data_IF_782647488132
#
_entry.id   IF_782647488132
#
_cell.length_a   1.000
_cell.length_b   1.000
_cell.length_c   1.000
_cell.angle_alpha   90.00
_cell.angle_beta   90.00
_cell.angle_gamma   90.00
#
_symmetry.space_group_name_H-M   'P 1'
#
loop_
_entity.id
_entity.type
_entity.pdbx_description
1 polymer ?
#
# COMPACT_ATOMS: atom_id res chain seq x y z
N UNK A 1 -24.27 -29.61 -17.97
CA UNK A 1 -23.91 -28.10 -18.39
C UNK A 1 -22.81 -27.93 -17.51
N UNK A 2 -21.43 -28.11 -17.45
CA UNK A 2 -20.45 -27.97 -17.02
C UNK A 2 -20.02 -26.23 -16.28
N UNK A 3 -21.04 -26.07 -15.03
CA UNK A 3 -21.05 -24.59 -14.28
C UNK A 3 -19.51 -24.26 -14.19
N UNK A 4 -19.13 -23.33 -14.96
CA UNK A 4 -17.99 -22.42 -15.02
C UNK A 4 -17.65 -21.83 -13.86
N UNK A 5 -16.76 -22.68 -13.23
CA UNK A 5 -15.90 -22.43 -11.79
C UNK A 5 -15.83 -20.47 -11.52
N UNK A 6 -15.88 -20.06 -10.41
CA UNK A 6 -15.47 -18.88 -9.91
C UNK A 6 -14.69 -18.72 -9.45
N UNK A 7 -13.19 -18.19 -9.61
CA UNK A 7 -12.31 -18.20 -8.62
C UNK A 7 -12.19 -16.65 -8.10
N UNK A 8 -12.65 -16.06 -8.68
CA UNK A 8 -12.39 -14.93 -7.87
C UNK A 8 -13.32 -14.19 -6.85
N UNK A 9 -12.94 -13.72 -6.21
CA UNK A 9 -13.64 -12.91 -4.86
C UNK A 9 -14.52 -11.72 -5.16
N UNK A 10 -15.63 -11.76 -5.63
CA UNK A 10 -16.52 -10.62 -5.84
C UNK A 10 -17.89 -10.29 -5.19
N UNK A 11 -18.07 -9.20 -4.34
CA UNK A 11 -19.33 -9.00 -3.54
C UNK A 11 -20.42 -8.06 -4.45
N UNK A 12 -21.57 -8.99 -4.23
CA UNK A 12 -22.60 -8.55 -5.55
C UNK A 12 -23.64 -7.98 -5.00
N UNK A 13 -24.04 -8.08 -3.91
CA UNK A 13 -24.83 -7.34 -3.01
C UNK A 13 -24.68 -5.99 -2.67
N UNK A 14 -25.74 -5.04 -3.65
CA UNK A 14 -25.63 -3.69 -3.53
C UNK A 14 -25.58 -3.53 -1.91
N UNK A 15 -26.61 -3.49 -1.46
CA UNK A 15 -26.87 -3.29 -0.13
C UNK A 15 -25.82 -3.52 0.96
N UNK A 16 -25.00 -4.35 1.08
CA UNK A 16 -23.90 -5.30 1.64
C UNK A 16 -22.25 -4.16 0.78
N UNK A 17 -22.57 -3.48 -0.05
CA UNK A 17 -21.66 -2.78 -0.58
C UNK A 17 -21.54 -1.37 0.06
N UNK A 18 -23.08 -0.86 -0.07
CA UNK A 18 -23.33 0.27 0.96
C UNK A 18 -22.63 0.25 2.50
N UNK A 19 -22.91 -0.53 2.93
CA UNK A 19 -22.84 -0.94 4.43
C UNK A 19 -21.41 -1.12 4.79
N UNK A 20 -20.94 -1.46 3.68
CA UNK A 20 -19.11 -1.38 3.60
C UNK A 20 -18.50 0.18 3.60
N UNK A 21 -18.99 0.50 2.78
CA UNK A 21 -18.95 1.93 2.96
C UNK A 21 -19.06 3.05 3.44
N UNK A 22 -20.06 3.10 4.20
CA UNK A 22 -20.57 3.83 5.21
C UNK A 22 -19.59 3.07 6.25
N UNK A 23 -19.21 2.30 6.78
CA UNK A 23 -18.43 1.68 7.94
C UNK A 23 -17.20 2.24 7.57
N UNK A 24 -16.35 2.01 6.23
CA UNK A 24 -15.33 2.66 5.56
C UNK A 24 -15.58 4.67 5.83
N UNK A 25 -16.52 5.11 5.89
CA UNK A 25 -16.37 6.67 6.20
C UNK A 25 -16.99 7.13 8.19
N UNK A 26 -17.17 6.12 8.18
CA UNK A 26 -17.41 6.17 10.27
C UNK A 26 -15.66 6.15 10.76
N UNK A 27 -15.19 4.83 10.24
CA UNK A 27 -13.87 4.33 10.79
C UNK A 27 -12.53 5.00 9.92
N UNK A 28 -12.80 5.80 9.14
CA UNK A 28 -11.85 5.88 8.43
C UNK A 28 -10.17 6.64 8.85
N UNK A 29 -10.52 7.27 9.84
CA UNK A 29 -9.67 7.61 10.75
C UNK A 29 -9.38 7.37 12.18
N UNK A 30 -10.07 6.07 12.40
CA UNK A 30 -9.75 5.28 13.29
C UNK A 30 -8.03 4.71 13.57
N UNK A 31 -7.54 4.42 14.78
CA UNK A 31 -6.17 3.84 15.37
C UNK A 31 -7.26 2.39 14.65
N UNK A 32 -5.77 1.23 14.55
CA UNK A 32 -5.83 0.18 13.85
C UNK A 32 -6.35 -0.93 14.74
N UNK A 33 -6.02 -0.99 15.61
CA UNK A 33 -6.68 -1.32 17.18
C UNK A 33 -8.25 -1.28 16.92
N UNK A 34 -8.60 0.00 17.12
CA UNK A 34 -9.78 0.00 17.21
C UNK A 34 -10.53 0.28 15.40
N UNK A 35 -10.52 0.11 14.51
CA UNK A 35 -10.71 -0.14 13.39
C UNK A 35 -10.81 -1.63 13.68
N UNK A 36 -9.84 -2.63 13.94
CA UNK A 36 -10.41 -3.84 14.09
C UNK A 36 -11.39 -4.66 14.98
N UNK A 37 -11.28 -3.91 16.18
CA UNK A 37 -12.93 -3.91 17.44
C UNK A 37 -14.06 -3.02 16.36
N UNK A 38 -13.98 -2.37 16.08
CA UNK A 38 -15.27 -2.21 15.13
C UNK A 38 -15.86 -2.84 14.27
N UNK A 39 -14.83 -3.22 13.43
CA UNK A 39 -15.14 -4.54 12.37
C UNK A 39 -15.91 -5.50 13.14
N UNK A 40 -14.95 -6.36 14.22
CA UNK A 40 -15.50 -7.26 15.19
C UNK A 40 -17.26 -7.22 14.90
N UNK A 41 -17.76 -6.08 15.78
CA UNK A 41 -18.64 -5.56 16.05
C UNK A 41 -19.91 -5.42 15.09
N UNK A 42 -18.94 -4.81 13.98
CA UNK A 42 -20.33 -4.61 12.54
C UNK A 42 -20.48 -5.91 12.07
N UNK A 43 -19.11 -6.58 11.62
CA UNK A 43 -19.12 -8.01 11.17
C UNK A 43 -20.41 -9.25 12.40
N UNK A 44 -20.46 -8.94 13.60
CA UNK A 44 -21.37 -9.74 14.08
C UNK A 44 -22.85 -8.90 14.13
N UNK A 45 -23.03 -7.76 13.54
CA UNK A 45 -24.50 -7.08 13.62
C UNK A 45 -25.65 -7.66 12.78
N UNK A 46 -26.60 -8.19 13.24
CA UNK A 46 -27.61 -9.19 13.10
C UNK A 46 -28.18 -8.43 11.30
N UNK A 47 -28.31 -7.47 11.02
CA UNK A 47 -28.12 -6.74 9.77
C UNK A 47 -27.42 -7.52 8.69
N UNK A 48 -26.44 -7.10 8.74
CA UNK A 48 -24.59 -7.48 8.64
C UNK A 48 -25.23 -9.24 8.12
N UNK A 49 -25.05 -9.72 9.46
CA UNK A 49 -25.52 -11.28 9.18
C UNK A 49 -26.05 -11.70 8.06
N UNK A 50 -27.27 -11.13 8.15
CA UNK A 50 -28.34 -11.27 6.94
C UNK A 50 -27.59 -11.34 5.62
N UNK A 51 -27.26 -9.95 5.35
CA UNK A 51 -26.53 -9.57 4.49
C UNK A 51 -25.38 -10.35 3.79
N UNK A 52 -25.18 -11.09 4.62
CA UNK A 52 -23.86 -12.19 4.68
C UNK A 52 -23.97 -13.46 3.87
N UNK A 53 -25.20 -14.05 4.57
CA UNK A 53 -25.96 -15.33 4.15
C UNK A 53 -26.28 -15.17 3.00
N UNK A 54 -27.00 -13.76 2.37
CA UNK A 54 -27.45 -13.92 1.44
C UNK A 54 -26.28 -13.62 0.22
N UNK A 55 -25.19 -12.91 0.22
CA UNK A 55 -23.82 -13.36 -0.65
C UNK A 55 -23.40 -14.39 -0.42
N UNK A 56 -23.08 -15.24 1.06
CA UNK A 56 -22.90 -16.29 0.54
C UNK A 56 -23.57 -17.23 0.13
N UNK A 57 -24.42 -17.52 -0.22
CA UNK A 57 -25.42 -18.43 -1.39
C UNK A 57 -25.23 -17.85 -2.74
N UNK A 58 -25.48 -16.47 -2.76
CA UNK A 58 -24.94 -16.32 -3.97
C UNK A 58 -23.99 -16.17 -4.43
N UNK A 59 -22.68 -16.43 -3.89
CA UNK A 59 -21.41 -16.74 -4.42
C UNK A 59 -21.20 -17.90 -4.68
N UNK A 60 -22.13 -19.31 -3.86
CA UNK A 60 -22.02 -20.42 -3.94
C UNK A 60 -23.14 -20.95 -5.11
N UNK A 61 -24.38 -20.39 -5.48
CA UNK A 61 -24.75 -20.22 -7.09
C UNK A 61 -24.09 -19.86 -7.92
N UNK A 62 -23.40 -19.08 -7.78
CA UNK A 62 -22.26 -18.52 -8.88
C UNK A 62 -21.23 -19.47 -9.29
N UNK A 63 -21.31 -20.52 -8.48
CA UNK A 63 -19.84 -21.64 -8.45
C UNK A 63 -18.49 -21.14 -7.81
N UNK A 64 -18.40 -20.03 -6.49
CA UNK A 64 -17.25 -19.92 -6.09
C UNK A 64 -16.78 -21.06 -5.17
N UNK A 65 -16.11 -21.53 -5.20
CA UNK A 65 -15.18 -22.29 -4.39
C UNK A 65 -14.71 -21.74 -3.02
N UNK A 66 -15.19 -22.10 -1.84
CA UNK A 66 -13.97 -21.58 -0.65
C UNK A 66 -12.90 -22.30 -0.06
N UNK A 67 -12.08 -22.21 -0.27
CA UNK A 67 -11.05 -22.90 0.22
C UNK A 67 -11.02 -23.51 1.92
N UNK A 68 -11.47 -22.21 2.39
CA UNK A 68 -11.73 -22.32 4.20
C UNK A 68 -12.99 -22.08 4.00
N UNK A 69 -13.23 -22.73 5.71
CA UNK A 69 -14.57 -21.75 6.29
C UNK A 69 -15.35 -20.41 5.39
N UNK A 70 -16.55 -20.67 4.83
CA UNK A 70 -17.12 -19.46 4.11
C UNK A 70 -17.13 -18.48 4.95
N UNK A 71 -17.42 -18.30 6.57
CA UNK A 71 -17.75 -17.18 7.36
C UNK A 71 -16.39 -16.45 7.31
N UNK A 72 -15.24 -17.42 7.94
CA UNK A 72 -13.61 -16.63 7.58
C UNK A 72 -13.02 -16.21 6.50
N UNK A 73 -13.75 -16.70 5.65
CA UNK A 73 -12.71 -16.37 3.96
C UNK A 73 -13.67 -15.07 3.85
N UNK A 74 -15.38 -14.80 4.15
CA UNK A 74 -15.81 -13.92 3.86
C UNK A 74 -15.56 -12.39 4.78
N UNK A 75 -15.19 -12.79 6.17
CA UNK A 75 -14.61 -11.88 7.11
C UNK A 75 -13.11 -11.40 6.72
N UNK A 76 -12.40 -12.29 6.35
CA UNK A 76 -10.56 -11.76 5.94
C UNK A 76 -10.92 -10.84 4.03
N UNK A 77 -11.75 -11.15 3.30
CA UNK A 77 -11.47 -10.53 2.29
C UNK A 77 -12.67 -9.41 2.52
N UNK A 78 -13.93 -9.16 3.10
CA UNK A 78 -14.43 -7.76 3.60
C UNK A 78 -13.54 -7.06 4.34
N UNK A 79 -13.20 -7.53 5.49
CA UNK A 79 -11.82 -6.58 6.46
C UNK A 79 -11.25 -5.84 5.18
N UNK A 80 -10.60 -6.55 4.28
CA UNK A 80 -9.16 -5.94 3.22
C UNK A 80 -10.12 -5.46 2.39
N UNK A 81 -11.24 -5.70 1.88
CA UNK A 81 -12.25 -4.56 0.91
C UNK A 81 -11.88 -3.28 1.84
N UNK A 82 -12.50 -3.21 2.62
CA UNK A 82 -12.88 -2.19 3.28
C UNK A 82 -11.65 -1.30 3.85
N UNK A 83 -10.81 -2.01 4.39
CA UNK A 83 -9.54 -1.50 4.78
C UNK A 83 -8.58 -0.66 3.34
N UNK A 84 -8.69 -1.79 2.62
CA UNK A 84 -7.58 -0.90 1.28
C UNK A 84 -8.49 -0.26 0.23
N UNK A 85 -9.77 -0.40 0.02
CA UNK A 85 -10.43 -0.23 -1.16
C UNK A 85 -10.87 1.09 -0.52
N UNK A 86 -11.62 1.14 0.39
CA UNK A 86 -12.59 2.22 0.50
C UNK A 86 -12.21 3.10 1.73
N UNK A 87 -11.49 2.53 3.16
CA UNK A 87 -10.87 3.53 3.85
C UNK A 87 -9.43 4.40 3.65
N UNK A 88 -8.56 3.55 2.64
CA UNK A 88 -7.24 4.24 1.86
C UNK A 88 -7.68 4.81 1.02
N UNK A 89 -8.98 4.84 0.63
CA UNK A 89 -9.44 6.02 -0.66
C UNK A 89 -9.92 6.95 -0.40
N UNK A 90 -10.58 7.11 0.95
CA UNK A 90 -11.24 8.30 1.60
C UNK A 90 -10.37 8.94 2.26
N UNK A 91 -8.76 8.33 3.19
CA UNK A 91 -8.03 9.14 3.64
C UNK A 91 -6.85 9.74 2.42
N UNK A 92 -7.02 8.80 1.38
CA UNK A 92 -6.27 9.63 0.20
C UNK A 92 -6.63 10.93 -0.15
N UNK A 93 -8.03 10.78 -0.58
CA UNK A 93 -9.24 11.72 -0.90
C UNK A 93 -8.99 12.74 -0.23
N UNK A 94 -9.28 12.65 1.40
CA UNK A 94 -8.99 13.58 2.32
C UNK A 94 -7.30 14.52 2.31
N UNK A 95 -6.33 13.77 2.32
CA UNK A 95 -5.13 14.49 1.92
C UNK A 95 -5.16 15.14 0.45
N UNK A 96 -5.56 14.81 -0.57
CA UNK A 96 -5.29 15.84 -1.60
C UNK A 96 -6.26 17.05 -0.93
N UNK A 97 -7.20 17.04 -0.47
CA UNK A 97 -8.61 18.08 -0.74
C UNK A 97 -7.46 19.31 0.65
N UNK A 98 -6.76 18.24 1.48
CA UNK A 98 -6.21 19.16 2.38
C UNK A 98 -4.91 20.10 2.01
N UNK A 99 -4.24 18.75 1.22
CA UNK A 99 -2.63 19.61 0.48
C UNK A 99 -3.47 20.76 -0.60
N UNK A 100 -4.56 20.64 -1.36
CA UNK A 100 -4.70 21.71 -1.84
C UNK A 100 -5.18 23.13 -1.70
N UNK A 101 -5.32 23.12 -0.06
CA UNK A 101 -5.74 24.19 0.79
C UNK A 101 -4.26 24.82 1.06
N UNK A 102 -3.07 24.47 0.94
CA UNK A 102 -1.77 24.94 1.13
C UNK A 102 -1.33 24.73 -0.05
N UNK A 103 -0.40 26.49 -0.09
CA UNK A 103 0.14 26.27 -1.90
C UNK A 103 0.95 25.61 -1.81
N UNK A 104 0.65 25.16 -3.15
CA UNK A 104 0.96 24.34 -3.99
C UNK A 104 2.35 23.43 -4.40
N UNK A 105 3.33 24.67 -4.23
CA UNK A 105 4.13 24.37 -4.85
C UNK A 105 5.24 23.65 -3.41
N UNK A 106 4.96 23.49 -2.39
CA UNK A 106 5.82 22.55 -1.76
C UNK A 106 5.81 21.05 -1.98
N UNK A 107 4.65 20.03 -2.16
CA UNK A 107 4.47 19.12 -2.03
C UNK A 107 4.42 18.74 -3.57
N UNK A 108 4.44 19.51 -4.83
CA UNK A 108 4.06 18.51 -6.23
C UNK A 108 5.56 18.85 -6.51
N UNK A 109 6.53 19.24 -6.06
CA UNK A 109 8.14 19.30 -6.31
C UNK A 109 8.60 17.71 -5.61
N UNK A 110 8.09 17.43 -4.19
CA UNK A 110 8.27 16.71 -3.76
C UNK A 110 8.14 15.11 -4.53
N UNK A 111 7.25 15.17 -5.11
CA UNK A 111 6.40 13.78 -6.21
C UNK A 111 7.32 13.31 -7.10
N UNK A 112 8.07 14.09 -7.93
CA UNK A 112 8.56 14.71 -9.28
C UNK A 112 10.81 14.01 -8.92
N UNK A 113 10.86 13.81 -7.86
CA UNK A 113 12.66 14.13 -7.87
C UNK A 113 12.62 12.56 -8.20
N UNK A 114 13.22 12.87 -9.57
CA UNK A 114 13.76 12.18 -10.38
C UNK A 114 15.40 11.84 -10.44
N UNK A 115 15.97 11.22 -10.27
CA UNK A 115 17.49 10.58 -9.71
C UNK A 115 17.88 10.50 -11.26
N UNK A 116 19.13 11.13 -11.84
CA UNK A 116 19.77 10.95 -13.01
C UNK A 116 19.92 9.15 -13.70
N UNK A 117 19.91 9.20 -14.42
CA UNK A 117 20.17 7.52 -15.19
C UNK A 117 21.49 7.35 -14.92
N UNK A 118 22.41 8.27 -14.88
CA UNK A 118 23.97 8.50 -14.39
C UNK A 118 24.04 7.76 -12.96
N UNK A 119 23.65 8.21 -11.76
CA UNK A 119 23.57 8.13 -10.90
C UNK A 119 22.56 7.32 -10.21
N UNK A 120 21.84 6.66 -10.70
CA UNK A 120 20.75 5.26 -10.53
C UNK A 120 21.86 4.10 -10.98
N UNK A 121 22.63 4.44 -12.50
CA UNK A 121 23.17 3.16 -12.56
C UNK A 121 24.53 2.61 -11.84
N UNK A 122 25.16 4.18 -10.83
CA UNK A 122 26.22 3.99 -10.00
C UNK A 122 25.49 3.25 -9.17
N UNK A 123 24.48 3.17 -8.67
CA UNK A 123 23.63 2.97 -7.17
C UNK A 123 23.70 1.35 -7.54
N UNK A 124 23.10 0.87 -8.67
CA UNK A 124 23.00 -0.59 -8.97
C UNK A 124 24.48 -0.96 -9.36
N UNK A 125 25.32 -0.60 -9.16
CA UNK A 125 26.24 -1.22 -9.48
C UNK A 125 26.91 -1.84 -8.40
N UNK A 126 27.14 -0.16 -7.40
CA UNK A 126 27.30 -1.02 -6.14
C UNK A 126 26.58 -1.41 -5.28
N UNK A 127 25.08 -2.01 -5.35
CA UNK A 127 23.94 -2.85 -5.20
C UNK A 127 24.99 -4.37 -5.63
N UNK A 128 24.93 -4.85 -6.88
CA UNK A 128 25.56 -5.89 -7.53
C UNK A 128 26.96 -6.38 -7.01
N UNK A 129 27.76 -5.22 -6.83
CA UNK A 129 29.23 -5.52 -5.87
C UNK A 129 28.91 -6.10 -4.52
N UNK A 130 28.23 -5.05 -3.91
CA UNK A 130 27.86 -5.28 -2.39
C UNK A 130 27.35 -6.38 -2.30
N UNK A 131 26.34 -7.35 -3.07
CA UNK A 131 25.82 -8.99 -3.02
C UNK A 131 26.61 -9.68 -3.82
N UNK A 132 27.60 -9.34 -4.47
CA UNK A 132 28.68 -10.29 -4.93
C UNK A 132 29.89 -10.58 -3.59
N UNK A 133 29.88 -9.20 -2.91
CA UNK A 133 31.11 -9.69 -2.11
C UNK A 133 30.63 -9.46 -0.80
N UNK A 134 29.85 -9.54 -0.36
CA UNK A 134 29.41 -9.53 0.78
C UNK A 134 27.57 -10.33 0.99
N UNK A 135 27.55 -11.39 1.36
CA UNK A 135 26.32 -12.30 1.04
C UNK A 135 25.53 -12.43 2.26
N UNK A 136 25.91 -11.37 3.26
CA UNK A 136 24.49 -10.90 4.14
C UNK A 136 24.54 -9.33 4.68
N UNK A 137 24.93 -8.80 3.56
CA UNK A 137 24.45 -7.21 3.65
C UNK A 137 23.49 -7.24 4.07
N UNK A 138 22.62 -6.16 4.50
CA UNK A 138 21.41 -5.66 4.73
C UNK A 138 21.45 -4.47 4.36
N UNK A 139 20.70 -3.77 2.97
CA UNK A 139 20.11 -3.10 2.40
C UNK A 139 20.50 -1.31 3.26
N UNK A 140 20.28 -1.58 4.31
CA UNK A 140 20.50 -0.01 4.95
C UNK A 140 21.78 0.09 5.17
N UNK A 141 22.90 -1.00 5.47
CA UNK A 141 24.08 -1.02 6.02
C UNK A 141 24.83 -0.76 4.36
N UNK A 142 24.65 -1.24 3.62
CA UNK A 142 24.87 -1.13 2.21
C UNK A 142 24.59 0.26 1.70
N UNK A 143 23.57 0.85 2.26
CA UNK A 143 23.14 2.70 1.74
C UNK A 143 24.48 3.45 2.66
N UNK A 144 24.54 3.52 3.43
CA UNK A 144 25.67 3.78 4.69
C UNK A 144 26.80 3.49 3.75
N UNK A 145 27.46 2.44 3.50
CA UNK A 145 28.42 2.86 2.68
C UNK A 145 28.42 3.29 1.47
N UNK A 146 27.24 2.85 0.63
CA UNK A 146 27.08 3.99 -0.80
C UNK A 146 27.33 5.11 -0.41
N UNK A 147 26.70 5.76 0.61
CA UNK A 147 27.05 7.52 0.99
C UNK A 147 27.92 8.01 0.82
N UNK A 148 29.22 6.88 2.54
CA UNK A 148 29.92 7.32 2.44
C UNK A 148 31.34 7.16 1.08
N UNK A 149 31.25 5.90 0.06
CA UNK A 149 31.98 6.11 -0.85
C UNK A 149 31.56 7.05 -1.61
N UNK A 150 30.51 7.69 -1.92
CA UNK A 150 30.19 8.83 -3.26
C UNK A 150 29.74 9.81 -2.63
N UNK A 151 30.07 10.11 -1.65
CA UNK A 151 30.06 11.53 -1.00
C UNK A 151 29.69 12.60 -2.21
N UNK A 152 30.49 12.90 -2.92
CA UNK A 152 30.80 13.56 -4.06
C UNK A 152 29.32 13.99 -5.21
N UNK A 153 29.29 12.52 -5.29
CA UNK A 153 28.08 12.18 -6.36
C UNK A 153 26.54 12.43 -5.91
N UNK A 154 26.86 12.38 -4.01
CA UNK A 154 25.59 12.55 -3.92
C UNK A 154 25.13 14.11 -3.69
N UNK A 155 26.28 15.17 -3.63
CA UNK A 155 26.47 16.14 -2.79
C UNK A 155 25.67 16.88 -4.55
N UNK A 156 26.07 16.58 -5.36
CA UNK A 156 26.69 16.81 -7.16
C UNK A 156 24.68 16.47 -7.32
N UNK A 157 24.30 15.47 -6.86
CA UNK A 157 22.82 14.84 -7.55
C UNK A 157 21.97 15.50 -6.56
N UNK A 158 21.98 15.93 -5.13
CA UNK A 158 21.40 16.31 -4.37
C UNK A 158 21.27 18.39 -4.70
N UNK A 159 22.32 18.56 -5.16
CA UNK A 159 22.60 20.20 -5.75
C UNK A 159 21.84 20.30 -7.11
N UNK A 160 21.94 19.09 -7.76
CA UNK A 160 21.20 19.10 -9.16
C UNK A 160 19.98 19.14 -8.76
N UNK A 161 19.12 18.14 -8.06
CA UNK A 161 17.65 18.30 -7.68
C UNK A 161 17.46 19.84 -6.72
N UNK A 162 17.80 20.29 -6.38
CA UNK A 162 18.13 21.80 -5.27
C UNK A 162 17.52 20.98 -4.03
N UNK A 163 17.37 19.90 -3.50
CA UNK A 163 17.17 19.49 -2.37
C UNK A 163 17.73 19.91 -0.98
N UNK A 164 16.88 19.63 0.38
CA UNK A 164 17.34 20.04 1.40
C UNK A 164 17.75 18.37 1.78
N UNK A 165 18.83 18.33 3.10
CA UNK A 165 19.33 17.25 2.65
C UNK A 165 18.53 16.05 3.86
N UNK A 166 17.29 16.71 5.00
CA UNK A 166 16.42 15.68 5.32
C UNK A 166 15.78 15.31 3.81
N UNK A 167 14.95 15.54 3.19
CA UNK A 167 14.21 15.02 2.14
C UNK A 167 15.02 14.75 1.09
N UNK A 168 16.26 14.89 0.71
CA UNK A 168 17.50 14.08 -0.14
C UNK A 168 17.13 12.59 0.68
N UNK A 169 18.07 12.53 2.16
CA UNK A 169 18.26 11.52 2.52
C UNK A 169 16.75 10.72 2.39
N UNK A 170 15.52 10.83 2.52
CA UNK A 170 14.84 10.27 2.15
C UNK A 170 14.18 9.51 1.16
N UNK A 171 14.58 10.23 -0.03
CA UNK A 171 14.16 9.95 -1.14
C UNK A 171 15.42 9.11 -1.70
N UNK A 172 16.84 8.82 -1.00
CA UNK A 172 17.42 8.00 -1.72
C UNK A 172 17.61 6.69 -0.77
N UNK A 173 17.36 6.87 0.34
CA UNK A 173 16.52 5.55 1.23
C UNK A 173 15.95 5.04 0.34
N UNK A 174 14.53 5.50 0.33
CA UNK A 174 13.46 5.00 -0.57
C UNK A 174 13.75 4.46 -1.67
N UNK A 175 15.01 5.44 -3.13
CA UNK A 175 15.44 4.91 -4.45
C UNK A 175 16.07 3.21 -4.27
N UNK A 176 17.41 3.59 -3.46
CA UNK A 176 18.33 2.73 -2.99
C UNK A 176 17.46 1.46 -2.55
N UNK A 177 16.93 2.02 -1.72
CA UNK A 177 16.02 0.38 -1.37
C UNK A 177 15.12 -0.61 -2.76
N UNK A 178 14.44 0.50 -3.77
CA UNK A 178 13.86 0.46 -4.32
C UNK A 178 14.66 -0.69 -5.68
N UNK A 179 16.21 -0.06 -5.80
CA UNK A 179 16.97 -1.05 -7.37
C UNK A 179 17.34 -1.71 -6.06
N UNK A 180 17.64 -1.95 -5.20
CA UNK A 180 18.11 -3.06 -3.77
C UNK A 180 17.13 -4.29 -4.49
N UNK A 181 15.72 -4.02 -4.96
CA UNK A 181 15.04 -5.22 -4.49
C UNK A 181 14.56 -5.45 -6.22
N UNK A 182 14.87 -4.93 -6.86
CA UNK A 182 14.63 -5.10 -8.35
C UNK A 182 15.96 -5.83 -8.68
N UNK A 183 17.28 -5.28 -8.18
CA UNK A 183 18.23 -6.66 -8.88
C UNK A 183 18.29 -7.82 -8.47
#
# INVERSE_FOLDING_TARGET
>A
MTQKQVYRFKIHNETLKYEMHEFAEIHAFETRTALKESYETWFTDSKIVELLKDEKNTLMDKGYTFHSDPWTTLKQKLFTSIKYYHIKNIVKGTKRKIEERIPLDYDKWKNEVQFSKAFISSVKRHIITCMETWSSMKPADSLEHFLDLNEESCKQEQHRLNLDDDIFSIKMKKMYKNQYYII
#
